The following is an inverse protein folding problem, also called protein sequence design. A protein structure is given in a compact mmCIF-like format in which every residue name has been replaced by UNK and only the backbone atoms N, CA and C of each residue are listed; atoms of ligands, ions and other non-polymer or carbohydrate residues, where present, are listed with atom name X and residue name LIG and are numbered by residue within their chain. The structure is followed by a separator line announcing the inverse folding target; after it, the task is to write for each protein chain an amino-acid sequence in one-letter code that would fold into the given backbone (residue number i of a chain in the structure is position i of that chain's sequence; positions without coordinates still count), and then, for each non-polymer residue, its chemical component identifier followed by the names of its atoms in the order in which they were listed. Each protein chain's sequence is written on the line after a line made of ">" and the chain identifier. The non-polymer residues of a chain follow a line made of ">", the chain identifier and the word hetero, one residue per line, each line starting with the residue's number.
data_IF_917247409739
#
_entry.id   IF_917247409739
#
_cell.length_a   1.000
_cell.length_b   1.000
_cell.length_c   1.000
_cell.angle_alpha   90.00
_cell.angle_beta   90.00
_cell.angle_gamma   90.00
#
_symmetry.space_group_name_H-M   'P 1'
#
loop_
_entity.id
_entity.type
_entity.pdbx_description
1 polymer ?
#
# COMPACT_ATOMS: atom_id res chain seq x y z
N UNK A 1 -2.90 -17.41 10.81
CA UNK A 1 -3.59 -16.36 11.33
C UNK A 1 -4.58 -17.22 12.39
N UNK A 2 -5.01 -16.44 13.71
CA UNK A 2 -5.65 -16.60 14.75
C UNK A 2 -7.11 -17.60 14.66
N UNK A 3 -7.67 -17.25 13.58
CA UNK A 3 -9.37 -17.67 13.52
C UNK A 3 -9.83 -17.59 11.97
N UNK A 4 -8.54 -18.19 10.92
CA UNK A 4 -8.84 -18.47 9.40
C UNK A 4 -7.68 -19.15 8.93
N UNK A 5 -7.85 -20.12 8.21
CA UNK A 5 -6.44 -21.21 7.87
C UNK A 5 -6.02 -19.94 6.63
N UNK A 6 -4.87 -20.62 6.45
CA UNK A 6 -3.59 -19.70 5.66
C UNK A 6 -4.13 -19.86 3.94
N UNK A 7 -4.67 -21.26 4.16
CA UNK A 7 -5.15 -21.89 2.62
C UNK A 7 -6.61 -20.78 2.16
N UNK A 8 -7.38 -20.31 3.08
CA UNK A 8 -8.67 -19.49 3.06
C UNK A 8 -8.40 -17.85 2.35
N UNK A 9 -6.72 -17.17 2.90
CA UNK A 9 -6.60 -16.33 3.06
C UNK A 9 -5.99 -16.29 1.39
N UNK A 10 -4.99 -16.89 0.92
CA UNK A 10 -4.45 -17.38 0.22
C UNK A 10 -5.38 -17.60 -1.09
N UNK A 11 -6.44 -18.20 -0.91
CA UNK A 11 -7.45 -18.32 -2.26
C UNK A 11 -7.53 -16.86 -2.51
N UNK A 12 -8.35 -16.37 -1.77
CA UNK A 12 -8.97 -14.98 -1.65
C UNK A 12 -8.24 -13.87 -2.55
N UNK A 13 -6.63 -14.12 -1.94
CA UNK A 13 -5.80 -13.19 -2.55
C UNK A 13 -5.15 -13.48 -4.18
N UNK A 14 -5.39 -14.84 -4.40
CA UNK A 14 -5.17 -15.52 -5.90
C UNK A 14 -6.23 -15.13 -7.01
N UNK A 15 -7.58 -15.63 -6.09
CA UNK A 15 -8.52 -15.27 -7.03
C UNK A 15 -9.92 -13.97 -6.80
N UNK A 16 -9.26 -13.11 -5.73
CA UNK A 16 -10.40 -12.19 -5.78
C UNK A 16 -9.20 -10.91 -5.21
N UNK A 17 -8.49 -11.28 -5.30
CA UNK A 17 -7.62 -9.69 -5.26
C UNK A 17 -8.60 -8.60 -6.12
N UNK A 18 -8.62 -7.50 -5.76
CA UNK A 18 -9.39 -6.27 -6.19
C UNK A 18 -8.58 -5.23 -7.58
N UNK A 19 -7.01 -5.70 -6.90
CA UNK A 19 -5.74 -4.81 -7.76
C UNK A 19 -5.70 -5.59 -9.23
N UNK A 20 -5.30 -7.01 -9.14
CA UNK A 20 -6.03 -7.90 -10.38
C UNK A 20 -6.76 -7.72 -11.03
N UNK A 21 -7.88 -7.55 -10.34
CA UNK A 21 -9.23 -7.32 -11.06
C UNK A 21 -9.55 -6.69 -11.60
N UNK A 22 -9.31 -5.00 -11.20
CA UNK A 22 -8.93 -3.71 -12.40
C UNK A 22 -7.76 -3.21 -13.16
N UNK A 23 -6.71 -4.51 -12.74
CA UNK A 23 -5.66 -4.38 -13.93
C UNK A 23 -6.03 -5.55 -15.00
N UNK A 24 -7.02 -6.37 -15.16
CA UNK A 24 -7.53 -6.61 -15.92
C UNK A 24 -9.09 -5.73 -17.02
N UNK A 25 -9.62 -5.62 -16.26
CA UNK A 25 -10.61 -4.07 -16.38
C UNK A 25 -9.83 -3.22 -17.13
N UNK A 26 -8.48 -2.49 -17.02
CA UNK A 26 -8.12 -1.30 -17.49
C UNK A 26 -7.33 -2.36 -18.90
N UNK A 27 -6.65 -3.26 -18.78
CA UNK A 27 -5.90 -4.01 -20.08
C UNK A 27 -6.80 -4.32 -21.18
N UNK A 28 -8.02 -4.87 -20.66
CA UNK A 28 -9.07 -5.60 -21.56
C UNK A 28 -9.70 -3.75 -22.31
N UNK A 29 -10.16 -3.07 -21.52
CA UNK A 29 -10.69 -2.19 -21.84
C UNK A 29 -9.95 -1.21 -23.03
N UNK A 30 -8.48 -1.24 -23.05
CA UNK A 30 -6.92 -1.08 -23.77
C UNK A 30 -7.02 0.89 -23.04
N UNK A 31 -7.23 0.40 -22.07
CA UNK A 31 -6.64 1.65 -21.33
C UNK A 31 -5.11 2.11 -20.88
N UNK A 32 -4.57 0.99 -20.95
CA UNK A 32 -3.63 1.12 -20.81
C UNK A 32 -2.65 -0.23 -20.81
N UNK A 33 -1.01 -0.08 -21.12
CA UNK A 33 -0.68 -1.74 -21.56
C UNK A 33 -0.23 -2.47 -20.68
N UNK A 34 0.16 -3.55 -20.21
CA UNK A 34 0.77 -4.13 -19.46
C UNK A 34 2.15 -3.01 -18.34
N UNK A 35 2.78 -2.53 -19.30
CA UNK A 35 4.07 -1.77 -19.50
C UNK A 35 3.62 -0.52 -18.43
N UNK A 36 2.95 0.14 -19.37
CA UNK A 36 2.58 1.53 -18.26
C UNK A 36 1.84 1.12 -16.38
N UNK A 37 1.50 -0.13 -16.29
CA UNK A 37 0.95 -0.52 -15.47
C UNK A 37 2.06 -0.81 -14.47
N UNK A 38 3.13 -1.72 -14.96
CA UNK A 38 4.21 -1.80 -14.59
C UNK A 38 5.15 -1.19 -13.84
N UNK A 39 5.08 0.52 -14.56
CA UNK A 39 5.55 1.67 -14.27
C UNK A 39 5.34 2.50 -13.28
N UNK A 40 3.77 2.27 -13.09
CA UNK A 40 3.05 3.13 -11.63
C UNK A 40 3.60 2.11 -10.54
N UNK A 41 3.66 1.03 -10.53
CA UNK A 41 3.65 -0.14 -9.36
C UNK A 41 5.15 0.18 -9.13
N UNK A 42 6.17 0.52 -9.65
CA UNK A 42 7.31 0.65 -9.71
C UNK A 42 7.64 2.53 -9.04
N UNK A 43 7.02 3.16 -9.80
CA UNK A 43 6.71 4.43 -9.08
C UNK A 43 6.23 4.36 -7.25
N UNK A 44 5.19 3.89 -7.19
CA UNK A 44 4.50 4.01 -5.94
C UNK A 44 5.55 3.09 -4.98
N UNK A 45 6.33 2.20 -5.52
CA UNK A 45 6.89 1.02 -4.64
C UNK A 45 8.15 2.16 -3.55
N UNK A 46 8.32 3.10 -5.17
CA UNK A 46 9.60 3.94 -4.47
C UNK A 46 8.85 5.29 -3.60
N UNK A 47 8.03 5.63 -3.71
CA UNK A 47 7.42 6.45 -3.14
C UNK A 47 6.93 5.87 -1.64
N UNK A 48 6.65 4.71 -1.35
CA UNK A 48 6.36 3.66 -0.05
C UNK A 48 7.75 3.74 0.41
N UNK A 49 8.80 3.26 -0.22
CA UNK A 49 10.42 3.51 0.65
C UNK A 49 10.62 4.74 0.76
N UNK A 50 10.64 5.69 0.42
CA UNK A 50 11.10 6.69 0.74
C UNK A 50 10.19 7.55 2.00
N UNK A 51 9.09 7.19 2.20
CA UNK A 51 8.02 7.42 3.14
C UNK A 51 8.63 6.55 4.22
N UNK A 52 8.74 5.11 3.95
CA UNK A 52 9.25 4.79 5.58
C UNK A 52 10.66 4.82 5.51
N UNK A 53 11.90 5.23 4.88
CA UNK A 53 12.55 5.88 5.31
C UNK A 53 13.04 7.05 5.86
N UNK A 54 11.71 8.00 5.39
CA UNK A 54 11.34 9.16 6.55
C UNK A 54 11.44 8.71 7.51
N UNK A 55 9.61 8.00 7.53
CA UNK A 55 9.09 7.77 9.04
C UNK A 55 10.23 7.33 10.04
N UNK A 56 11.35 6.14 9.51
CA UNK A 56 12.03 5.59 10.36
C UNK A 56 13.30 6.30 10.64
N UNK A 57 13.47 8.21 9.92
CA UNK A 57 14.67 8.60 10.06
C UNK A 57 13.91 10.06 10.74
N UNK A 58 13.20 10.22 11.34
CA UNK A 58 12.11 11.42 11.42
C UNK A 58 12.72 11.23 13.02
N UNK A 59 12.95 12.49 13.91
CA UNK A 59 13.03 12.15 14.99
C UNK A 59 11.96 12.33 16.22
N UNK A 60 12.54 11.64 17.58
CA UNK A 60 11.52 11.43 18.04
C UNK A 60 10.59 12.81 18.53
N UNK A 61 9.28 13.36 18.61
CA UNK A 61 8.80 14.64 19.23
C UNK A 61 9.63 15.03 20.46
N UNK A 62 9.63 16.40 20.13
CA UNK A 62 10.42 17.23 21.58
C UNK A 62 9.37 16.84 23.27
N UNK A 63 10.24 16.30 23.65
CA UNK A 63 9.45 16.40 25.15
C UNK A 63 8.55 17.28 25.72
N UNK A 64 8.62 18.62 25.42
CA UNK A 64 7.53 19.79 25.44
C UNK A 64 6.16 20.19 24.49
N UNK A 65 6.23 18.69 23.77
CA UNK A 65 4.98 18.47 23.07
C UNK A 65 3.95 17.24 23.45
N UNK A 66 4.66 16.46 24.78
CA UNK A 66 3.86 15.86 25.76
C UNK A 66 2.53 16.23 26.39
N UNK A 67 2.28 17.53 26.70
CA UNK A 67 0.91 18.43 27.25
C UNK A 67 0.80 19.18 25.82
N UNK A 68 0.99 19.35 24.71
CA UNK A 68 0.27 19.57 24.03
C UNK A 68 -1.16 19.19 23.38
N UNK A 69 -2.08 20.32 23.02
CA UNK A 69 -3.17 19.71 22.59
C UNK A 69 -4.08 19.28 23.75
N UNK A 70 -3.88 19.01 24.93
CA UNK A 70 -4.79 18.88 25.88
C UNK A 70 -6.38 20.00 26.09
N UNK A 71 -6.21 21.47 25.46
CA UNK A 71 -7.65 21.63 24.97
C UNK A 71 -7.76 22.41 24.38
N UNK A 72 -8.97 22.72 23.36
CA UNK A 72 -8.94 22.92 22.18
C UNK A 72 -9.36 24.43 22.13
#
# INVERSE_FOLDING_TARGET
>A
AKYRTKEEVDDVRQHRDPIDHVKKLITDGGHASEDDLKTIDREIRDIVVKSAEFAQQSPEPDPSELMADVYL
#
